data_IF_155078487821
#
_entry.id   IF_155078487821
#
_cell.length_a   1.000
_cell.length_b   1.000
_cell.length_c   1.000
_cell.angle_alpha   90.00
_cell.angle_beta   90.00
_cell.angle_gamma   90.00
#
_symmetry.space_group_name_H-M   'P 1'
#
loop_
_entity.id
_entity.type
_entity.pdbx_description
1 polymer ?
#
# COMPACT_ATOMS: atom_id res chain seq x y z
N UNK A 1 -8.68 44.05 68.93
CA UNK A 1 -7.75 43.17 69.55
C UNK A 1 -6.94 42.14 69.02
N UNK A 2 -5.37 42.18 69.52
CA UNK A 2 -4.55 41.73 68.78
C UNK A 2 -4.80 40.35 69.02
N UNK A 3 -4.46 39.74 67.97
CA UNK A 3 -3.29 38.30 68.65
C UNK A 3 -2.29 37.65 67.22
N UNK A 4 -1.05 38.28 67.53
CA UNK A 4 0.10 38.03 65.99
C UNK A 4 -0.27 36.21 66.95
N UNK A 5 0.49 35.78 66.01
CA UNK A 5 1.40 34.09 66.15
C UNK A 5 0.94 33.21 64.82
N UNK A 6 1.78 32.59 64.31
CA UNK A 6 3.28 32.61 64.17
C UNK A 6 3.74 31.56 62.80
N UNK A 7 4.64 32.22 62.06
CA UNK A 7 4.98 31.88 60.85
C UNK A 7 5.97 30.33 61.16
N UNK A 8 5.48 29.16 61.25
CA UNK A 8 6.36 27.91 61.12
C UNK A 8 6.80 27.58 59.50
N UNK A 9 8.02 27.65 59.45
CA UNK A 9 8.51 27.36 57.93
C UNK A 9 8.96 26.05 58.67
N UNK A 10 8.36 25.11 58.49
CA UNK A 10 8.79 23.38 58.48
C UNK A 10 9.97 23.51 57.21
N UNK A 11 11.11 23.23 57.63
CA UNK A 11 12.65 23.11 57.18
C UNK A 11 12.44 21.41 57.37
N UNK A 12 11.51 20.65 55.57
CA UNK A 12 12.14 19.26 56.16
C UNK A 12 13.43 18.55 55.18
N UNK A 13 14.18 18.97 56.27
CA UNK A 13 15.41 17.88 55.69
C UNK A 13 15.15 16.49 55.77
N UNK A 14 14.91 16.25 54.30
CA UNK A 14 14.99 14.79 53.93
C UNK A 14 16.23 13.69 53.67
N UNK A 15 16.00 13.68 55.13
CA UNK A 15 17.22 12.81 55.50
C UNK A 15 16.87 11.20 54.61
N UNK A 16 17.29 11.25 53.63
CA UNK A 16 17.82 9.85 52.86
C UNK A 16 18.23 8.78 53.59
N UNK A 17 17.37 8.11 54.59
CA UNK A 17 17.82 6.54 55.20
C UNK A 17 17.24 5.66 54.19
N UNK A 18 18.61 4.70 53.12
CA UNK A 18 18.37 4.38 52.94
C UNK A 18 17.93 2.93 53.49
N UNK A 19 16.87 2.81 54.25
CA UNK A 19 16.98 1.56 55.20
C UNK A 19 16.61 0.24 54.72
N UNK A 20 16.75 -0.99 54.33
CA UNK A 20 16.63 -2.14 53.45
C UNK A 20 15.32 -2.64 53.58
N UNK A 21 14.66 -1.89 54.91
CA UNK A 21 12.97 -1.63 55.25
C UNK A 21 12.21 -0.68 54.80
N UNK A 22 12.47 -0.12 54.35
CA UNK A 22 11.35 1.21 54.36
C UNK A 22 10.99 0.86 53.09
N UNK A 23 11.02 -0.26 52.09
CA UNK A 23 9.49 -0.51 51.56
C UNK A 23 8.21 -1.47 52.29
N UNK A 24 9.13 -2.39 53.27
CA UNK A 24 8.41 -2.84 54.15
C UNK A 24 7.09 -2.08 55.25
N UNK A 25 7.76 -0.99 55.81
CA UNK A 25 7.15 -0.07 56.19
C UNK A 25 6.33 0.82 55.40
N UNK A 26 6.58 0.95 54.01
CA UNK A 26 5.35 1.56 53.22
C UNK A 26 4.53 0.99 52.72
N UNK A 27 4.80 -0.44 52.37
CA UNK A 27 3.76 -1.40 52.61
C UNK A 27 2.82 -1.38 53.73
N UNK A 28 3.17 -1.60 54.59
CA UNK A 28 2.29 -1.63 56.16
C UNK A 28 1.52 -0.60 56.40
N UNK A 29 2.29 0.67 56.24
CA UNK A 29 1.66 2.37 55.82
C UNK A 29 0.44 2.34 54.62
N UNK A 30 0.93 1.88 53.96
CA UNK A 30 -0.32 2.18 52.59
C UNK A 30 -1.02 0.47 52.60
N UNK A 31 -1.29 -0.42 53.69
CA UNK A 31 -2.06 -1.49 53.36
C UNK A 31 -3.53 -1.31 53.40
N UNK A 32 -4.03 -0.22 53.47
CA UNK A 32 -5.09 0.21 53.42
C UNK A 32 -5.91 1.10 52.19
N UNK A 33 -4.89 1.74 51.55
CA UNK A 33 -5.35 2.56 50.64
C UNK A 33 -5.84 1.99 49.49
N UNK A 34 -6.81 2.36 49.46
CA UNK A 34 -7.83 2.58 48.39
C UNK A 34 -7.29 2.56 47.15
N UNK A 35 -6.98 1.56 46.33
CA UNK A 35 -6.21 1.68 45.19
C UNK A 35 -7.14 2.65 44.37
N UNK A 36 -6.02 3.79 43.31
CA UNK A 36 -7.06 4.66 42.26
C UNK A 36 -7.77 3.58 41.53
N UNK A 37 -9.23 4.07 41.66
CA UNK A 37 -9.90 3.54 40.72
C UNK A 37 -9.63 3.72 39.27
N UNK A 38 -8.86 2.18 38.52
CA UNK A 38 -8.29 2.49 37.03
C UNK A 38 -9.88 2.12 36.18
N UNK A 39 -10.06 2.89 35.08
CA UNK A 39 -10.82 2.28 34.14
C UNK A 39 -9.99 1.41 33.42
N UNK A 40 -11.01 -0.05 33.91
CA UNK A 40 -10.81 -1.51 33.08
C UNK A 40 -11.81 -1.46 32.43
N UNK A 41 -11.19 -1.28 31.20
CA UNK A 41 -11.92 -1.67 29.65
C UNK A 41 -11.78 -3.54 29.77
N UNK A 42 -13.52 -3.62 30.29
CA UNK A 42 -13.69 -5.38 29.94
C UNK A 42 -13.81 -5.55 28.50
N UNK A 43 -12.57 -5.93 27.74
CA UNK A 43 -12.80 -6.66 26.26
C UNK A 43 -13.64 -7.69 26.12
N UNK A 44 -14.67 -7.45 25.33
CA UNK A 44 -15.39 -8.27 25.34
C UNK A 44 -14.83 -9.77 24.55
N UNK A 45 -15.36 -11.04 24.64
CA UNK A 45 -14.97 -11.87 24.47
C UNK A 45 -15.50 -12.46 23.58
N UNK A 46 -15.09 -13.23 22.84
CA UNK A 46 -15.90 -13.67 21.17
C UNK A 46 -16.43 -15.50 21.85
N UNK A 47 -17.85 -15.56 21.82
CA UNK A 47 -18.25 -16.92 21.50
C UNK A 47 -17.61 -17.65 20.51
N UNK A 48 -17.91 -19.25 20.41
CA UNK A 48 -17.28 -19.43 19.06
C UNK A 48 -18.43 -19.66 17.82
N UNK A 49 -19.64 -19.44 18.22
CA UNK A 49 -21.08 -18.99 17.29
C UNK A 49 -20.77 -17.37 16.86
N UNK A 50 -20.76 -16.32 17.76
CA UNK A 50 -20.36 -15.58 17.02
C UNK A 50 -19.37 -14.86 16.05
N UNK A 51 -17.82 -15.79 16.58
CA UNK A 51 -16.51 -15.86 15.58
C UNK A 51 -16.90 -16.24 14.68
N UNK A 52 -17.80 -17.56 14.93
CA UNK A 52 -17.94 -18.20 12.90
C UNK A 52 -18.85 -17.54 11.76
N UNK A 53 -19.89 -16.82 13.09
CA UNK A 53 -20.63 -15.84 12.22
C UNK A 53 -20.06 -14.63 11.15
N UNK A 54 -19.28 -14.30 12.29
CA UNK A 54 -18.06 -13.32 11.57
C UNK A 54 -17.34 -13.48 10.41
N UNK A 55 -15.96 -14.67 10.62
CA UNK A 55 -15.42 -14.69 9.71
C UNK A 55 -16.68 -15.27 8.36
N UNK A 56 -17.90 -16.02 8.74
CA UNK A 56 -18.34 -16.52 7.53
C UNK A 56 -19.18 -14.83 6.50
N UNK A 57 -19.06 -13.96 7.22
CA UNK A 57 -19.45 -12.39 6.92
C UNK A 57 -18.34 -11.85 6.23
N UNK A 58 -17.38 -11.61 6.49
CA UNK A 58 -16.46 -11.22 6.26
C UNK A 58 -15.71 -11.97 5.00
N UNK A 59 -15.85 -12.89 4.83
CA UNK A 59 -15.13 -13.60 4.26
C UNK A 59 -15.53 -13.43 2.39
N UNK A 60 -14.73 -12.43 1.78
CA UNK A 60 -15.22 -12.06 0.37
C UNK A 60 -15.40 -13.55 -0.39
N UNK A 61 -16.72 -13.00 -1.24
CA UNK A 61 -17.34 -13.85 -2.07
C UNK A 61 -16.33 -14.14 -3.21
N UNK A 62 -16.56 -15.83 -3.91
CA UNK A 62 -15.43 -15.73 -4.75
C UNK A 62 -15.97 -15.03 -6.50
N UNK A 63 -15.25 -13.56 -6.51
CA UNK A 63 -15.67 -12.49 -7.52
C UNK A 63 -16.19 -13.43 -8.91
N UNK A 64 -17.01 -13.48 -9.60
CA UNK A 64 -16.89 -13.85 -11.31
C UNK A 64 -15.93 -13.19 -11.93
N UNK A 65 -15.59 -14.15 -12.54
CA UNK A 65 -14.39 -13.61 -12.87
C UNK A 65 -13.97 -12.72 -14.10
N UNK A 66 -12.98 -11.41 -13.55
CA UNK A 66 -12.80 -10.79 -14.88
C UNK A 66 -11.81 -11.13 -15.82
N UNK A 67 -11.90 -10.52 -17.09
CA UNK A 67 -11.12 -10.99 -18.14
C UNK A 67 -9.52 -11.00 -17.72
N UNK A 68 -8.78 -12.35 -18.20
CA UNK A 68 -7.70 -12.17 -18.02
C UNK A 68 -6.85 -11.72 -18.55
N UNK A 69 -5.43 -10.52 -17.20
CA UNK A 69 -4.61 -9.62 -18.17
C UNK A 69 -3.45 -10.33 -18.54
N UNK A 70 -3.32 -9.97 -19.83
CA UNK A 70 -2.32 -10.47 -20.70
C UNK A 70 -0.96 -10.11 -20.42
N UNK A 71 0.68 -10.15 -20.87
CA UNK A 71 1.58 -9.21 -20.54
C UNK A 71 2.31 -9.93 -21.99
N UNK A 72 2.92 -8.69 -22.40
CA UNK A 72 3.57 -8.95 -24.04
C UNK A 72 5.05 -8.82 -23.50
N UNK A 73 5.73 -9.28 -23.80
CA UNK A 73 7.26 -8.12 -23.92
C UNK A 73 7.54 -8.28 -25.07
N UNK A 74 7.82 -7.44 -25.99
CA UNK A 74 8.14 -6.50 -27.62
C UNK A 74 9.63 -6.40 -27.17
N UNK A 75 10.77 -7.02 -27.95
CA UNK A 75 11.51 -6.69 -28.22
C UNK A 75 11.81 -5.87 -29.85
N UNK A 76 12.14 -4.56 -29.49
CA UNK A 76 12.16 -3.56 -30.51
C UNK A 76 13.28 -2.73 -30.88
N UNK A 77 13.84 -2.52 -31.87
CA UNK A 77 14.92 -1.86 -32.61
C UNK A 77 14.53 -0.84 -31.83
N UNK A 78 15.40 0.52 -31.56
CA UNK A 78 15.04 2.08 -31.16
C UNK A 78 15.32 2.70 -32.34
N UNK A 79 14.60 2.51 -33.39
CA UNK A 79 14.38 3.52 -33.96
C UNK A 79 13.39 4.86 -34.33
N UNK A 80 13.33 6.24 -34.95
CA UNK A 80 12.23 6.95 -34.60
C UNK A 80 10.70 6.67 -35.30
N UNK A 81 10.14 6.34 -34.20
CA UNK A 81 8.43 6.47 -34.96
C UNK A 81 8.21 4.56 -34.41
N UNK A 82 9.19 4.25 -33.77
CA UNK A 82 9.04 2.69 -33.81
C UNK A 82 7.25 2.36 -32.51
N UNK A 83 7.55 3.54 -30.99
CA UNK A 83 6.72 3.20 -30.40
C UNK A 83 5.19 3.84 -30.93
N UNK A 84 5.28 5.16 -31.69
CA UNK A 84 3.95 5.32 -32.81
C UNK A 84 3.46 4.18 -33.03
N UNK A 85 4.36 3.45 -34.26
CA UNK A 85 4.12 2.42 -35.36
C UNK A 85 3.68 0.99 -34.46
N UNK A 86 3.84 0.76 -33.09
CA UNK A 86 3.68 -0.49 -31.91
C UNK A 86 2.29 0.26 -31.45
N UNK A 87 2.31 1.38 -31.16
CA UNK A 87 0.59 1.85 -30.36
C UNK A 87 -0.60 2.37 -31.25
N UNK A 88 0.30 2.32 -32.85
CA UNK A 88 -0.99 2.43 -33.62
C UNK A 88 -1.45 1.12 -34.17
N UNK A 89 -0.84 0.54 -34.44
CA UNK A 89 -0.68 -1.02 -34.82
C UNK A 89 -2.04 -1.70 -33.63
N UNK A 90 -1.88 -1.84 -32.48
CA UNK A 90 -2.57 -1.87 -31.26
C UNK A 90 -3.66 -0.94 -31.43
N UNK A 91 -4.00 0.18 -31.68
CA UNK A 91 -5.18 0.97 -31.51
C UNK A 91 -6.06 1.19 -32.88
N UNK A 92 -5.75 0.85 -33.93
CA UNK A 92 -5.69 0.87 -35.05
C UNK A 92 -7.51 -0.54 -35.13
N UNK A 93 -6.80 -1.52 -34.12
CA UNK A 93 -7.36 -3.07 -34.32
C UNK A 93 -8.41 -2.76 -32.97
N UNK A 94 -8.14 -1.59 -31.94
CA UNK A 94 -9.29 -1.45 -30.89
C UNK A 94 -8.71 -2.76 -29.81
N UNK A 95 -7.47 -2.91 -29.45
CA UNK A 95 -7.00 -3.79 -28.52
C UNK A 95 -7.10 -2.60 -27.38
N UNK A 96 -7.83 -3.19 -25.97
CA UNK A 96 -8.06 -2.81 -25.13
C UNK A 96 -6.58 -2.87 -24.18
N UNK A 97 -5.67 -1.69 -23.97
CA UNK A 97 -4.36 -1.65 -23.92
C UNK A 97 -4.59 -1.09 -22.40
N UNK A 98 -4.07 -1.63 -21.14
CA UNK A 98 -4.03 -1.67 -19.97
C UNK A 98 -2.83 -0.73 -19.62
N UNK A 99 -1.44 -0.98 -20.42
CA UNK A 99 -0.02 -0.41 -20.05
C UNK A 99 0.64 -0.53 -21.24
N UNK A 100 1.19 0.45 -21.69
CA UNK A 100 2.09 0.23 -22.56
C UNK A 100 3.44 0.90 -22.05
N UNK A 101 4.97 0.39 -21.56
CA UNK A 101 5.99 0.82 -21.57
C UNK A 101 7.31 0.75 -22.25
N UNK A 102 7.77 1.74 -22.27
CA UNK A 102 9.30 1.22 -23.21
C UNK A 102 10.55 1.57 -22.06
N UNK A 103 11.23 0.79 -21.94
CA UNK A 103 12.46 0.48 -21.43
C UNK A 103 13.58 0.16 -22.50
N UNK A 104 14.53 0.83 -22.36
CA UNK A 104 15.57 1.00 -22.65
C UNK A 104 16.28 0.22 -21.94
N UNK A 105 17.37 -1.16 -22.74
CA UNK A 105 18.21 -1.71 -22.59
C UNK A 105 19.49 -1.29 -22.91
N UNK A 106 20.19 -1.93 -22.10
CA UNK A 106 21.86 -1.45 -22.08
C UNK A 106 22.77 -1.91 -23.64
N UNK A 107 22.06 -2.39 -24.52
CA UNK A 107 22.43 -2.87 -25.68
C UNK A 107 22.48 -1.60 -26.48
N UNK A 108 22.83 -1.09 -27.24
CA UNK A 108 22.15 0.63 -28.43
C UNK A 108 21.56 -0.57 -29.51
N UNK A 109 20.90 0.59 -29.76
CA UNK A 109 19.58 0.32 -30.62
C UNK A 109 18.58 -0.65 -30.36
N UNK A 110 18.79 -1.21 -29.24
CA UNK A 110 17.70 -2.28 -28.34
C UNK A 110 16.33 -1.32 -27.31
N UNK A 111 15.45 -1.61 -27.74
CA UNK A 111 14.54 -1.16 -26.60
C UNK A 111 13.52 -2.85 -26.41
N UNK A 112 12.86 -2.41 -24.77
CA UNK A 112 12.18 -3.58 -24.43
C UNK A 112 11.08 -2.73 -23.95
N UNK A 113 9.47 -3.24 -24.90
CA UNK A 113 8.53 -2.84 -24.43
C UNK A 113 7.60 -3.82 -23.84
N UNK A 114 6.81 -2.96 -22.63
CA UNK A 114 6.04 -4.09 -21.91
C UNK A 114 4.72 -3.76 -22.38
N UNK A 115 3.98 -4.43 -22.40
CA UNK A 115 2.33 -4.43 -23.28
C UNK A 115 1.56 -5.09 -22.59
N UNK A 116 0.45 -4.37 -21.73
CA UNK A 116 -0.55 -5.47 -20.89
C UNK A 116 -1.94 -4.90 -21.42
N UNK A 117 -2.70 -6.22 -21.65
CA UNK A 117 -3.52 -6.34 -22.56
C UNK A 117 -4.54 -6.78 -21.35
N UNK A 118 -6.42 -6.62 -21.92
CA UNK A 118 -7.28 -7.97 -21.44
C UNK A 118 -7.68 -8.13 -22.71
N UNK A 119 -7.95 -8.81 -22.31
CA UNK A 119 -8.63 -9.80 -23.82
C UNK A 119 -8.98 -11.16 -23.46
N UNK A 120 -8.99 -12.35 -24.36
CA UNK A 120 -9.75 -13.66 -24.63
C UNK A 120 -7.88 -14.13 -25.33
N UNK A 121 -6.96 -15.57 -24.72
CA UNK A 121 -5.94 -15.47 -25.64
C UNK A 121 -6.35 -15.73 -27.17
N UNK A 122 -7.21 -15.78 -28.36
CA UNK A 122 -7.23 -15.66 -29.33
C UNK A 122 -7.00 -14.74 -29.88
N UNK A 123 -7.63 -13.61 -29.12
CA UNK A 123 -7.65 -12.01 -29.27
C UNK A 123 -5.91 -11.60 -29.16
N UNK A 124 -5.36 -11.84 -28.44
CA UNK A 124 -4.26 -11.39 -27.64
C UNK A 124 -2.99 -12.12 -28.46
N UNK A 125 -3.23 -13.53 -28.99
CA UNK A 125 -2.56 -13.98 -29.99
C UNK A 125 -2.04 -13.87 -31.26
N UNK A 126 -3.49 -12.76 -31.97
CA UNK A 126 -3.71 -11.96 -32.77
C UNK A 126 -2.90 -10.58 -32.71
N UNK A 127 -3.54 -10.33 -31.32
CA UNK A 127 -2.22 -8.74 -31.00
C UNK A 127 -0.57 -9.17 -30.92
N UNK A 128 -0.39 -10.29 -30.42
CA UNK A 128 1.14 -10.63 -30.88
C UNK A 128 1.48 -10.74 -31.94
N UNK A 129 1.01 -11.53 -32.89
CA UNK A 129 1.08 -11.78 -34.28
C UNK A 129 1.17 -11.10 -35.00
N UNK A 130 0.46 -9.77 -34.49
CA UNK A 130 0.47 -8.61 -35.61
C UNK A 130 1.82 -7.57 -35.12
N UNK A 131 2.26 -7.49 -33.90
CA UNK A 131 3.58 -6.83 -33.82
C UNK A 131 4.73 -7.62 -33.81
N UNK A 132 4.31 -8.97 -33.89
CA UNK A 132 5.38 -9.41 -34.49
C UNK A 132 5.84 -9.56 -35.87
N UNK A 133 4.78 -8.80 -36.50
CA UNK A 133 4.93 -8.99 -37.99
C UNK A 133 5.25 -7.20 -38.58
N UNK A 134 6.11 -6.40 -37.70
CA UNK A 134 6.66 -4.82 -38.08
C UNK A 134 7.72 -5.72 -37.77
N UNK A 135 8.37 -4.98 -39.44
CA UNK A 135 9.74 -4.68 -39.80
C UNK A 135 10.87 -4.21 -38.58
N UNK A 136 10.70 -3.02 -37.42
CA UNK A 136 11.13 -3.05 -36.47
C UNK A 136 11.36 -4.03 -34.81
N UNK A 137 10.43 -5.05 -35.27
CA UNK A 137 10.33 -5.61 -34.23
C UNK A 137 11.17 -6.83 -34.60
N UNK A 138 11.91 -7.50 -33.44
CA UNK A 138 13.05 -8.82 -33.44
C UNK A 138 11.89 -9.75 -33.27
N UNK A 139 11.26 -9.55 -31.18
CA UNK A 139 10.50 -10.93 -31.45
C UNK A 139 9.13 -10.29 -30.66
N UNK A 140 8.15 -10.70 -30.14
CA UNK A 140 6.90 -10.73 -29.32
C UNK A 140 7.04 -11.94 -28.30
N UNK A 141 7.39 -12.02 -27.25
CA UNK A 141 7.57 -12.70 -26.14
C UNK A 141 5.63 -12.92 -25.34
N UNK A 142 5.18 -13.73 -24.80
CA UNK A 142 4.04 -13.69 -23.95
C UNK A 142 4.50 -14.10 -22.19
N UNK A 143 4.40 -13.55 -21.72
CA UNK A 143 4.36 -13.91 -20.03
C UNK A 143 3.41 -14.05 -19.33
N UNK A 144 2.27 -14.17 -20.11
CA UNK A 144 1.13 -14.50 -19.42
C UNK A 144 0.93 -15.62 -18.50
N UNK A 145 1.56 -16.99 -18.79
CA UNK A 145 1.84 -17.84 -17.69
C UNK A 145 3.18 -18.33 -17.45
N UNK A 146 3.81 -17.30 -17.31
CA UNK A 146 5.42 -17.53 -17.42
C UNK A 146 5.37 -16.81 -15.68
N UNK A 147 6.16 -17.32 -15.05
CA UNK A 147 6.79 -16.37 -13.45
C UNK A 147 7.26 -15.33 -14.00
N UNK A 148 6.91 -13.99 -13.82
CA UNK A 148 7.61 -13.10 -13.92
C UNK A 148 6.91 -11.85 -12.30
N UNK A 149 8.22 -11.13 -12.39
CA UNK A 149 8.40 -9.98 -11.27
C UNK A 149 8.34 -8.27 -12.09
N UNK A 150 6.51 -8.25 -11.64
CA UNK A 150 5.81 -7.20 -12.20
C UNK A 150 6.55 -5.75 -10.84
N UNK A 151 6.72 -5.29 -11.81
CA UNK A 151 6.97 -3.82 -10.91
C UNK A 151 6.42 -2.20 -11.81
N UNK A 152 5.92 -1.72 -10.52
CA UNK A 152 5.25 -0.36 -11.04
C UNK A 152 5.91 0.91 -10.18
N UNK A 153 5.90 2.17 -10.88
CA UNK A 153 6.95 3.54 -9.97
C UNK A 153 5.64 3.83 -9.62
N UNK A 154 5.86 4.69 -8.36
CA UNK A 154 4.65 5.37 -7.99
C UNK A 154 5.13 6.83 -7.46
N UNK A 155 4.85 7.74 -7.70
CA UNK A 155 5.13 9.28 -7.26
C UNK A 155 3.83 9.95 -6.62
N UNK A 156 3.99 10.06 -5.19
CA UNK A 156 2.60 10.92 -5.03
C UNK A 156 3.03 11.86 -4.16
N UNK A 157 2.17 13.38 -4.25
CA UNK A 157 2.30 14.06 -3.44
C UNK A 157 0.91 14.39 -2.21
N UNK A 158 1.15 14.15 -1.25
CA UNK A 158 0.21 13.80 0.21
C UNK A 158 -0.24 14.71 0.20
N UNK A 159 -1.32 15.29 0.94
CA UNK A 159 -1.30 16.89 1.89
C UNK A 159 -1.04 15.98 3.01
N UNK A 160 -0.48 17.05 4.18
CA UNK A 160 -0.64 17.38 5.13
C UNK A 160 -1.71 17.78 6.39
N UNK A 161 -2.37 18.48 5.90
CA UNK A 161 -3.34 19.50 5.92
C UNK A 161 -4.93 18.60 6.53
N UNK A 162 -5.02 17.39 6.33
CA UNK A 162 -6.02 16.76 6.52
C UNK A 162 -7.25 16.44 5.00
N UNK A 163 -7.98 15.92 5.36
CA UNK A 163 -9.09 15.74 4.62
C UNK A 163 -10.03 16.76 4.29
N UNK A 164 -10.14 17.86 4.94
CA UNK A 164 -10.91 18.84 5.30
C UNK A 164 -10.20 19.99 4.35
N UNK A 165 -9.39 20.48 4.52
CA UNK A 165 -8.77 20.94 3.57
C UNK A 165 -8.32 20.87 2.16
N UNK A 166 -8.27 18.94 2.19
CA UNK A 166 -8.79 18.50 0.67
C UNK A 166 -9.86 18.98 0.31
N UNK A 167 -10.98 19.02 0.53
CA UNK A 167 -12.42 18.83 0.60
C UNK A 167 -12.50 20.53 -0.30
N UNK A 168 -12.07 21.74 0.84
CA UNK A 168 -12.05 22.68 0.35
C UNK A 168 -11.03 23.09 -1.21
N UNK A 169 -9.76 22.30 -1.33
CA UNK A 169 -9.06 22.45 -2.25
C UNK A 169 -9.90 22.16 -3.49
N UNK A 170 -10.21 20.78 -3.65
CA UNK A 170 -11.26 20.09 -4.42
C UNK A 170 -12.64 21.22 -4.89
N UNK A 171 -13.00 21.70 -3.92
CA UNK A 171 -14.22 22.03 -4.70
C UNK A 171 -13.87 23.61 -5.22
N UNK A 172 -13.09 24.16 -4.59
CA UNK A 172 -11.92 25.69 -4.99
C UNK A 172 -12.16 25.44 -6.73
N UNK A 173 -11.45 24.06 -6.69
CA UNK A 173 -10.47 23.78 -8.08
C UNK A 173 -11.88 23.88 -9.22
N UNK A 174 -12.87 22.90 -8.75
CA UNK A 174 -13.92 22.51 -9.44
C UNK A 174 -14.80 24.30 -9.74
N UNK A 175 -15.02 24.93 -9.10
CA UNK A 175 -15.80 26.10 -9.42
C UNK A 175 -14.50 27.30 -10.64
N UNK A 176 -13.39 26.92 -10.09
CA UNK A 176 -12.91 27.78 -11.32
C UNK A 176 -13.10 26.79 -13.04
N UNK A 177 -13.48 25.40 -13.16
CA UNK A 177 -13.49 24.74 -14.05
C UNK A 177 -14.96 25.23 -14.59
N UNK A 178 -16.28 25.09 -13.67
CA UNK A 178 -17.58 25.19 -14.05
C UNK A 178 -17.94 26.63 -13.47
N UNK A 179 -17.52 27.35 -14.87
CA UNK A 179 -18.37 28.76 -14.37
C UNK A 179 -19.39 29.24 -13.44
N UNK A 180 -19.12 29.64 -12.24
CA UNK A 180 -20.23 30.09 -11.59
C UNK A 180 -21.68 29.73 -11.09
N UNK A 181 -21.63 28.77 -11.74
CA UNK A 181 -23.16 28.01 -10.96
C UNK A 181 -23.51 27.27 -10.14
N UNK A 182 -22.30 26.52 -9.73
CA UNK A 182 -22.51 25.91 -8.28
C UNK A 182 -22.04 26.46 -6.94
N UNK A 183 -23.03 26.48 -6.14
CA UNK A 183 -22.84 27.08 -4.84
C UNK A 183 -21.79 26.16 -4.31
N UNK A 184 -20.62 26.39 -3.14
CA UNK A 184 -19.79 25.63 -2.89
C UNK A 184 -20.03 25.03 -1.49
N UNK A 185 -20.45 23.77 -1.62
CA UNK A 185 -20.46 23.62 0.11
C UNK A 185 -18.96 23.68 0.98
N UNK A 186 -19.69 24.61 1.46
CA UNK A 186 -18.81 25.07 2.16
C UNK A 186 -18.80 24.79 3.61
N UNK A 187 -19.70 23.57 3.76
CA UNK A 187 -19.79 22.55 5.02
C UNK A 187 -18.36 22.22 5.81
N UNK A 188 -17.18 22.02 4.63
CA UNK A 188 -16.15 21.30 4.77
C UNK A 188 -15.54 22.46 5.77
N UNK A 189 -15.26 23.88 5.66
CA UNK A 189 -15.06 24.72 6.43
C UNK A 189 -15.13 25.40 7.49
N UNK A 190 -16.55 24.68 7.93
CA UNK A 190 -17.41 24.72 8.92
C UNK A 190 -16.90 23.48 9.69
N UNK A 191 -16.07 22.89 9.57
CA UNK A 191 -15.53 21.59 10.31
C UNK A 191 -14.54 22.17 11.53
N UNK A 192 -14.03 21.19 12.48
CA UNK A 192 -13.63 21.79 14.11
C UNK A 192 -12.09 21.48 13.61
N UNK A 193 -12.08 20.47 12.54
CA UNK A 193 -10.87 19.91 12.50
C UNK A 193 -9.81 21.28 11.44
N UNK A 194 -10.40 21.69 10.64
CA UNK A 194 -10.10 22.55 9.32
C UNK A 194 -8.83 23.96 10.21
N UNK A 195 -8.17 23.66 9.08
CA UNK A 195 -6.99 24.24 9.38
C UNK A 195 -6.76 25.86 9.64
N UNK A 196 -8.12 26.35 8.84
CA UNK A 196 -8.75 27.56 9.10
C UNK A 196 -9.48 28.40 10.82
N UNK A 197 -9.67 26.74 11.39
CA UNK A 197 -10.35 27.12 12.85
C UNK A 197 -9.53 26.73 13.65
N UNK A 198 -8.77 26.18 13.32
CA UNK A 198 -7.37 25.18 14.69
C UNK A 198 -6.71 26.48 15.14
N UNK A 199 -6.06 26.60 16.30
CA UNK A 199 -4.76 26.83 16.60
C UNK A 199 -3.61 27.01 16.34
N UNK A 200 -2.81 27.95 15.53
CA UNK A 200 -1.60 27.42 14.82
C UNK A 200 -0.73 26.42 15.38
N UNK A 201 -0.36 26.32 16.77
CA UNK A 201 0.60 25.24 17.72
C UNK A 201 -0.32 23.65 17.72
N UNK A 202 -1.67 23.82 17.43
CA UNK A 202 -2.71 22.81 17.01
C UNK A 202 -2.54 22.00 15.67
N UNK A 203 -2.37 22.90 14.46
CA UNK A 203 -2.43 22.28 13.53
C UNK A 203 -1.21 21.88 12.98
N UNK A 204 -0.16 22.66 14.07
CA UNK A 204 1.20 22.01 13.61
C UNK A 204 1.25 20.71 13.88
N UNK A 205 1.25 20.63 14.88
CA UNK A 205 1.05 18.84 15.66
C UNK A 205 0.06 18.11 14.63
N UNK A 206 -0.74 18.23 14.24
CA UNK A 206 -1.82 17.48 13.22
C UNK A 206 -1.24 17.19 11.92
N UNK A 207 -0.37 18.37 11.63
CA UNK A 207 0.24 18.25 10.12
C UNK A 207 1.39 17.48 10.42
N UNK A 208 2.30 17.03 11.42
CA UNK A 208 3.11 16.61 11.83
C UNK A 208 2.80 14.74 12.43
N UNK A 209 1.43 14.86 12.78
CA UNK A 209 0.87 13.05 13.16
C UNK A 209 0.42 12.59 11.85
N UNK A 210 -0.22 13.33 11.07
CA UNK A 210 -0.07 13.28 9.39
C UNK A 210 0.81 12.66 8.82
N UNK A 211 1.78 12.94 8.54
CA UNK A 211 2.94 13.06 8.51
C UNK A 211 4.30 11.42 9.04
N UNK A 212 3.66 11.27 10.02
CA UNK A 212 4.36 10.22 11.29
C UNK A 212 3.58 8.95 10.57
N UNK A 213 2.36 9.25 9.92
CA UNK A 213 1.43 7.83 9.44
C UNK A 213 1.16 7.55 8.41
N UNK A 214 1.77 8.55 7.38
CA UNK A 214 1.97 8.60 5.73
C UNK A 214 3.22 8.20 5.48
N UNK A 215 4.38 8.74 6.48
CA UNK A 215 5.74 7.51 6.89
C UNK A 215 5.90 6.37 7.15
N UNK A 216 5.12 6.13 8.02
CA UNK A 216 4.90 4.67 8.75
C UNK A 216 4.02 3.87 7.81
N UNK A 217 3.10 4.27 7.09
CA UNK A 217 2.49 3.40 5.51
C UNK A 217 3.66 3.33 4.57
N UNK A 218 4.33 4.44 4.07
CA UNK A 218 5.27 4.15 3.23
C UNK A 218 6.45 3.23 3.32
N UNK A 219 7.02 3.23 4.82
CA UNK A 219 7.99 2.15 5.01
C UNK A 219 7.49 1.22 5.25
N UNK A 220 6.21 0.80 5.35
CA UNK A 220 5.37 -0.74 5.59
C UNK A 220 5.16 -1.21 4.38
N UNK A 221 5.66 -0.71 3.28
CA UNK A 221 4.98 -0.87 2.00
C UNK A 221 6.09 -1.20 1.51
N UNK A 222 7.55 -0.53 1.69
CA UNK A 222 8.21 -0.96 1.45
C UNK A 222 8.57 0.43 -0.01
N UNK A 223 8.42 1.40 0.43
CA UNK A 223 8.89 3.22 0.08
C UNK A 223 9.49 4.03 0.61
N UNK A 224 9.71 5.19 0.07
CA UNK A 224 10.97 6.38 0.67
C UNK A 224 9.96 7.50 0.76
N UNK A 225 10.31 8.25 1.82
CA UNK A 225 9.94 9.31 1.90
C UNK A 225 10.95 10.24 0.94
N UNK A 226 10.58 11.20 -0.27
CA UNK A 226 11.88 11.46 -0.66
C UNK A 226 11.50 13.51 -0.56
N UNK A 227 10.71 13.74 -0.29
CA UNK A 227 10.78 15.43 -0.06
C UNK A 227 9.15 15.40 0.95
N UNK A 228 9.87 16.89 2.00
CA UNK A 228 8.97 17.13 2.86
C UNK A 228 8.71 18.53 2.98
N UNK A 229 7.82 18.88 2.53
CA UNK A 229 7.29 20.67 2.43
C UNK A 229 6.43 20.85 4.01
N UNK A 230 6.27 21.58 4.25
CA UNK A 230 5.61 22.66 5.12
C UNK A 230 3.71 22.42 4.89
N UNK A 231 3.41 21.60 3.63
CA UNK A 231 1.97 21.36 3.41
C UNK A 231 1.33 19.73 2.77
N UNK A 232 2.65 19.90 2.41
CA UNK A 232 2.64 17.96 2.03
C UNK A 232 3.80 16.88 1.26
N UNK A 233 3.55 16.60 1.34
CA UNK A 233 4.59 15.03 1.24
C UNK A 233 4.85 14.84 0.27
N UNK A 234 6.08 14.29 -0.47
CA UNK A 234 6.26 13.26 -1.53
C UNK A 234 6.98 12.14 -1.13
N UNK A 235 6.37 10.69 -1.60
CA UNK A 235 6.40 9.49 -1.07
C UNK A 235 6.82 8.95 -2.42
N UNK A 236 7.78 8.04 -2.47
CA UNK A 236 7.91 6.63 -3.63
C UNK A 236 8.15 5.44 -3.21
N UNK A 237 7.25 4.71 -4.19
CA UNK A 237 6.69 3.58 -4.02
C UNK A 237 7.23 2.68 -5.38
N UNK A 238 7.96 1.42 -5.03
CA UNK A 238 8.19 0.90 -6.46
C UNK A 238 7.37 -1.13 -5.78
N UNK A 239 6.59 -1.34 -6.29
CA UNK A 239 5.62 -2.77 -6.20
C UNK A 239 5.06 -3.35 -7.10
N UNK A 240 4.46 -4.68 -7.13
CA UNK A 240 3.50 -5.21 -8.33
C UNK A 240 2.16 -3.78 -8.21
N UNK A 241 1.90 -3.87 -9.18
CA UNK A 241 0.28 -3.36 -9.63
C UNK A 241 -0.10 -2.85 -8.63
N UNK A 242 -0.73 -4.56 -8.30
CA UNK A 242 -1.93 -4.56 -6.81
C UNK A 242 -1.54 -3.82 -5.78
N UNK A 243 -0.25 -4.24 -4.98
CA UNK A 243 -0.03 -3.56 -4.24
C UNK A 243 0.43 -1.79 -4.02
N UNK A 244 0.37 -1.40 -5.23
CA UNK A 244 0.57 -0.29 -5.49
C UNK A 244 -0.92 0.76 -5.64
N UNK A 245 -1.65 -0.09 -6.27
CA UNK A 245 -3.08 0.18 -6.18
C UNK A 245 -3.58 0.28 -4.71
N UNK A 246 -3.76 -0.79 -3.94
CA UNK A 246 -3.86 -1.00 -2.59
C UNK A 246 -3.18 0.31 -1.36
N UNK A 247 -1.92 0.66 -2.13
CA UNK A 247 -1.09 1.35 -1.08
C UNK A 247 -2.17 3.30 -1.44
N UNK A 248 -2.63 3.32 -3.00
CA UNK A 248 -3.08 4.51 -3.23
C UNK A 248 -4.34 4.65 -2.75
N UNK A 249 -5.11 3.62 -2.47
CA UNK A 249 -6.41 3.88 -1.33
C UNK A 249 -6.46 3.99 0.34
N UNK A 250 -5.22 3.30 0.56
CA UNK A 250 -4.63 3.80 2.04
C UNK A 250 -4.40 5.49 2.17
N UNK A 251 -3.50 6.07 1.41
CA UNK A 251 -3.13 7.35 0.75
C UNK A 251 -4.44 8.47 0.77
N UNK A 252 -5.53 7.55 0.33
CA UNK A 252 -6.66 8.67 -0.01
C UNK A 252 -6.92 9.24 0.32
N UNK A 253 -7.62 8.70 2.33
CA UNK A 253 -7.94 9.91 2.83
C UNK A 253 -7.11 11.18 3.22
N UNK A 254 -6.15 10.58 3.03
CA UNK A 254 -5.66 12.02 3.43
C UNK A 254 -5.14 13.35 2.47
N UNK A 255 -5.52 13.18 1.49
CA UNK A 255 -5.52 13.67 -0.07
C UNK A 255 -4.58 13.78 -0.80
N UNK A 256 -4.27 13.20 -1.87
CA UNK A 256 -3.83 13.06 -2.90
C UNK A 256 -3.66 14.12 -3.64
N UNK A 257 -2.82 14.96 -3.81
CA UNK A 257 -2.60 16.51 -4.33
C UNK A 257 -2.29 15.85 -5.82
N UNK A 258 -0.98 15.27 -6.21
CA UNK A 258 -0.54 15.08 -7.23
C UNK A 258 0.03 13.34 -7.24
N UNK A 259 -0.39 12.44 -8.66
CA UNK A 259 -0.09 11.41 -8.37
C UNK A 259 0.55 11.30 -10.12
N UNK A 260 1.77 10.54 -9.75
CA UNK A 260 2.51 9.91 -11.18
C UNK A 260 2.92 8.78 -11.24
N UNK A 261 2.10 7.84 -11.86
CA UNK A 261 1.94 6.10 -11.69
C UNK A 261 2.95 5.98 -13.12
N UNK A 262 3.66 4.87 -12.93
CA UNK A 262 4.26 4.70 -14.54
C UNK A 262 3.43 3.37 -14.81
N UNK A 263 3.97 2.93 -16.15
CA UNK A 263 2.91 1.62 -16.03
C UNK A 263 3.48 0.45 -15.99
N UNK A 264 3.25 -1.17 -15.99
CA UNK A 264 3.88 -1.79 -15.83
C UNK A 264 5.13 -2.44 -16.18
N UNK A 265 6.00 -3.07 -15.60
CA UNK A 265 7.45 -3.31 -16.18
C UNK A 265 6.67 -5.55 -15.95
N UNK A 266 7.51 -5.82 -16.96
CA UNK A 266 8.23 -7.12 -15.97
C UNK A 266 9.20 -8.04 -16.82
N UNK A 267 9.48 -8.40 -16.14
CA UNK A 267 10.74 -9.50 -16.33
C UNK A 267 10.45 -10.90 -15.96
N UNK A 268 10.76 -11.84 -16.38
CA UNK A 268 10.82 -13.06 -16.03
C UNK A 268 11.92 -13.62 -14.86
N UNK A 269 11.47 -14.41 -14.25
CA UNK A 269 12.06 -15.21 -13.47
C UNK A 269 12.55 -16.21 -13.84
N UNK A 270 13.43 -17.18 -12.94
CA UNK A 270 13.99 -18.14 -12.99
C UNK A 270 12.80 -18.99 -12.09
N UNK A 271 12.39 -20.20 -12.07
CA UNK A 271 11.29 -20.83 -10.89
C UNK A 271 12.82 -21.52 -10.15
N UNK A 272 12.95 -21.65 -8.93
CA UNK A 272 14.12 -22.44 -8.63
C UNK A 272 13.15 -23.86 -8.21
N UNK A 273 13.13 -25.01 -8.61
CA UNK A 273 12.53 -26.55 -8.34
C UNK A 273 13.90 -26.66 -7.16
N UNK A 274 13.26 -26.87 -5.84
CA UNK A 274 13.77 -27.87 -4.88
C UNK A 274 13.64 -29.19 -5.38
N UNK A 275 14.66 -29.77 -5.59
CA UNK A 275 14.80 -31.39 -6.02
C UNK A 275 14.56 -32.37 -4.73
N UNK A 276 13.27 -32.13 -3.78
CA UNK A 276 12.28 -32.94 -3.00
C UNK A 276 11.10 -33.02 -4.13
N UNK A 277 10.52 -32.45 -4.84
CA UNK A 277 8.94 -32.80 -5.68
C UNK A 277 9.32 -34.08 -6.89
N UNK A 278 10.31 -33.72 -7.49
CA UNK A 278 10.18 -34.79 -8.54
C UNK A 278 10.61 -36.02 -8.67
N UNK A 279 10.84 -37.16 -7.23
CA UNK A 279 10.80 -38.28 -7.39
C UNK A 279 9.47 -38.68 -7.90
N UNK A 280 8.78 -38.31 -8.65
CA UNK A 280 7.99 -39.74 -8.96
C UNK A 280 8.36 -40.40 -8.39
N UNK A 281 7.44 -41.82 -8.08
CA UNK A 281 7.58 -42.73 -7.28
C UNK A 281 7.27 -43.74 -8.39
N UNK A 282 8.60 -44.04 -9.46
CA UNK A 282 9.36 -44.87 -10.42
C UNK A 282 8.51 -45.90 -9.62
N UNK A 283 7.26 -46.84 -10.26
CA UNK A 283 6.42 -47.94 -9.77
C UNK A 283 7.66 -49.03 -9.34
N UNK A 284 7.28 -48.90 -8.10
CA UNK A 284 8.08 -49.94 -7.19
C UNK A 284 7.08 -51.44 -7.32
N UNK A 285 8.38 -51.87 -7.83
CA UNK A 285 7.86 -53.82 -8.46
C UNK A 285 6.52 -54.10 -7.48
N UNK A 286 5.33 -54.29 -7.90
CA UNK A 286 4.51 -55.09 -7.21
C UNK A 286 4.44 -56.07 -7.27
N UNK A 287 5.70 -56.59 -6.61
CA UNK A 287 6.02 -57.95 -6.64
C UNK A 287 5.07 -59.10 -5.83
N UNK A 288 4.38 -59.82 -6.83
CA UNK A 288 3.01 -60.46 -6.54
C UNK A 288 3.30 -61.32 -5.41
N UNK A 289 2.33 -61.94 -4.48
CA UNK A 289 2.80 -61.76 -2.83
C UNK A 289 2.72 -63.53 -3.05
N UNK A 290 2.05 -63.97 -4.06
CA UNK A 290 2.12 -65.27 -4.43
C UNK A 290 3.47 -65.98 -4.81
N UNK A 291 4.56 -65.61 -4.90
CA UNK A 291 5.93 -65.81 -4.96
C UNK A 291 6.76 -66.17 -4.00
N UNK A 292 6.45 -65.78 -2.90
CA UNK A 292 6.84 -66.23 -1.64
C UNK A 292 6.58 -67.63 -0.85
N UNK A 293 7.59 -68.16 -0.73
CA UNK A 293 7.68 -69.62 -0.25
C UNK A 293 6.81 -69.03 1.43
N UNK A 294 5.99 -70.63 1.27
CA UNK A 294 5.13 -70.38 2.73
C UNK A 294 6.63 -70.73 4.22
N UNK A 295 6.81 -70.07 4.90
CA UNK A 295 7.34 -70.06 5.86
C UNK A 295 6.30 -70.12 7.51
#
# INVERSE_FOLDING_TARGET
MLKRSANVFRTSTRTRSSSSTSALAYKTLHRNQKRPPLPTIDTPSWSADTAVSSILYETPVPSKAPKKQHVLNCLVQNEPGVLSSVSSTLAARGFNIDSLVVCNTEVKDLSRMTIVLKGQDGVIEQARRQIEDLVPVYAVLDYTNAEIIRRELLLARVSLLGPEYFQELIATHQLHVDDASSIPDLTACESAYHPSNLPPSEALRQKHSHFNHISALTEQFGGKVVDISERNVVVELSAKPSRVSSFITLLQPFGILELARSGMMALPRTPLERHEEDEEPVAADIVDASQLPPG
#
